data_IF_212128027105
#
_entry.id   IF_212128027105
#
_cell.length_a   1.000
_cell.length_b   1.000
_cell.length_c   1.000
_cell.angle_alpha   90.00
_cell.angle_beta   90.00
_cell.angle_gamma   90.00
#
_symmetry.space_group_name_H-M   'P 1'
#
loop_
_entity.id
_entity.type
_entity.pdbx_description
1 polymer ?
#
# COMPACT_ATOMS: atom_id res chain seq x y z
N UNK A 1 27.20 -3.32 14.47
CA UNK A 1 26.75 -2.01 14.42
C UNK A 1 26.11 -2.33 13.03
N UNK A 2 24.45 -2.58 12.48
CA UNK A 2 24.47 -2.91 10.88
C UNK A 2 24.07 -1.74 11.40
N UNK A 3 24.63 -0.67 9.91
CA UNK A 3 24.05 0.53 9.71
C UNK A 3 22.75 0.52 8.61
N UNK A 4 22.02 0.66 9.79
CA UNK A 4 20.79 1.19 8.99
C UNK A 4 20.45 1.52 7.60
N UNK A 5 19.81 0.63 7.07
CA UNK A 5 19.59 0.91 5.24
C UNK A 5 18.67 2.64 5.69
N UNK A 6 18.87 3.28 4.47
CA UNK A 6 18.12 5.11 4.85
C UNK A 6 16.59 4.69 5.46
N UNK A 7 15.58 5.68 5.84
CA UNK A 7 14.60 5.45 6.25
C UNK A 7 13.80 5.16 5.21
N UNK A 8 13.90 5.28 3.77
CA UNK A 8 13.13 4.85 3.02
C UNK A 8 13.67 3.10 1.98
N UNK A 9 14.75 2.74 2.67
CA UNK A 9 15.59 1.49 2.64
C UNK A 9 14.86 0.25 2.52
N UNK A 10 12.86 -0.33 3.30
CA UNK A 10 12.40 -0.72 3.39
C UNK A 10 11.81 -0.93 1.73
N UNK A 11 11.07 0.48 1.21
CA UNK A 11 10.63 0.48 0.39
C UNK A 11 11.54 0.49 -0.85
N UNK A 12 12.99 0.83 -1.08
CA UNK A 12 13.79 0.81 -2.00
C UNK A 12 14.35 -0.87 -1.80
N UNK A 13 14.65 -1.30 -0.68
CA UNK A 13 14.61 -2.89 -0.80
C UNK A 13 13.39 -3.69 -1.61
N UNK A 14 12.46 -3.28 -1.25
CA UNK A 14 11.16 -4.16 -1.98
C UNK A 14 11.09 -3.73 -3.53
N UNK A 15 11.24 -2.15 -3.77
CA UNK A 15 11.58 -1.90 -5.52
C UNK A 15 12.37 -2.89 -5.88
N UNK A 16 13.61 -2.29 -4.98
CA UNK A 16 14.67 -3.17 -6.02
C UNK A 16 14.63 -4.73 -6.32
N UNK A 17 13.68 -5.13 -5.70
CA UNK A 17 13.82 -7.29 -5.41
C UNK A 17 12.43 -6.86 -6.32
N UNK A 18 11.32 -6.31 -6.32
CA UNK A 18 10.48 -6.18 -7.41
C UNK A 18 11.00 -5.93 -8.99
N UNK A 19 12.14 -5.17 -9.40
CA UNK A 19 12.84 -4.91 -10.70
C UNK A 19 13.17 -6.18 -10.55
N UNK A 20 14.25 -6.61 -10.10
CA UNK A 20 15.11 -7.61 -10.13
C UNK A 20 14.23 -8.94 -10.50
N UNK A 21 12.83 -9.04 -9.56
CA UNK A 21 12.43 -10.12 -10.62
C UNK A 21 11.47 -9.97 -11.57
N UNK A 22 10.94 -8.52 -11.89
CA UNK A 22 10.25 -8.38 -13.29
C UNK A 22 11.47 -8.55 -14.30
N UNK A 23 12.84 -8.36 -14.04
CA UNK A 23 13.99 -8.27 -15.10
C UNK A 23 14.77 -9.63 -15.57
N UNK A 24 14.18 -10.85 -14.29
CA UNK A 24 14.61 -11.87 -14.38
C UNK A 24 13.49 -12.63 -15.34
N UNK A 25 11.91 -11.99 -14.91
CA UNK A 25 11.03 -12.80 -15.92
C UNK A 25 10.82 -12.31 -17.42
N UNK A 26 11.64 -10.86 -17.91
CA UNK A 26 12.18 -10.58 -18.78
C UNK A 26 12.60 -11.22 -19.63
N UNK A 27 13.95 -11.49 -18.86
CA UNK A 27 14.66 -12.15 -19.45
C UNK A 27 14.69 -13.66 -20.09
N UNK A 28 13.89 -14.39 -19.56
CA UNK A 28 13.33 -15.80 -19.78
C UNK A 28 12.56 -15.79 -20.70
N UNK A 29 11.84 -14.55 -21.48
CA UNK A 29 10.96 -14.16 -22.69
C UNK A 29 9.64 -13.95 -22.28
N UNK A 30 9.38 -14.01 -20.57
CA UNK A 30 8.03 -14.14 -20.34
C UNK A 30 6.96 -12.76 -21.01
N UNK A 31 5.71 -13.07 -20.83
CA UNK A 31 4.80 -11.83 -21.49
C UNK A 31 4.99 -10.55 -20.37
N UNK A 32 4.93 -8.97 -20.88
CA UNK A 32 5.18 -8.08 -20.38
C UNK A 32 4.28 -8.21 -18.91
N UNK A 33 2.91 -8.19 -19.26
CA UNK A 33 1.79 -8.84 -18.27
C UNK A 33 2.38 -9.35 -17.27
N UNK A 34 2.76 -10.75 -17.57
CA UNK A 34 3.67 -11.28 -15.98
C UNK A 34 4.83 -10.97 -15.76
N UNK A 35 5.59 -9.90 -16.60
CA UNK A 35 6.18 -9.73 -16.18
C UNK A 35 6.36 -8.34 -14.77
N UNK A 36 5.39 -7.35 -15.39
CA UNK A 36 4.59 -6.67 -14.18
C UNK A 36 3.84 -7.09 -13.02
N UNK A 37 3.12 -8.51 -12.86
CA UNK A 37 2.67 -9.45 -12.01
C UNK A 37 3.64 -9.73 -11.28
N UNK A 38 4.94 -10.32 -11.66
CA UNK A 38 5.41 -11.05 -10.59
C UNK A 38 6.81 -9.64 -9.76
N UNK A 39 7.10 -9.07 -10.70
CA UNK A 39 7.88 -7.81 -10.37
C UNK A 39 6.84 -7.06 -8.66
N UNK A 40 5.51 -6.93 -9.23
CA UNK A 40 4.78 -6.39 -8.32
C UNK A 40 4.78 -6.76 -7.04
N UNK A 41 4.02 -8.86 -7.42
CA UNK A 41 3.44 -8.91 -5.89
C UNK A 41 4.95 -9.22 -5.53
N UNK A 42 6.37 -9.66 -5.90
CA UNK A 42 7.56 -9.46 -5.52
C UNK A 42 7.73 -8.43 -4.47
N UNK A 43 7.58 -7.11 -5.20
CA UNK A 43 7.37 -5.76 -4.27
C UNK A 43 6.34 -5.82 -3.03
N UNK A 44 5.53 -5.83 -3.32
CA UNK A 44 3.96 -5.93 -2.26
C UNK A 44 4.20 -7.10 -1.18
N UNK A 45 4.63 -8.37 -1.69
CA UNK A 45 5.17 -8.91 -0.55
C UNK A 45 5.75 -8.81 0.60
N UNK A 46 7.08 -7.84 -0.04
CA UNK A 46 8.32 -7.92 0.68
C UNK A 46 8.04 -6.75 1.52
N UNK A 47 7.63 -5.20 1.25
CA UNK A 47 7.05 -4.04 1.85
C UNK A 47 6.59 -4.69 2.69
N UNK A 48 5.47 -5.58 2.50
CA UNK A 48 4.31 -5.43 3.33
C UNK A 48 4.76 -6.81 4.75
N UNK A 49 5.83 -7.43 4.28
CA UNK A 49 6.43 -7.76 5.41
C UNK A 49 7.23 -7.09 6.00
N UNK A 50 8.20 -6.14 5.57
CA UNK A 50 8.67 -5.60 6.19
C UNK A 50 8.07 -4.59 7.20
N UNK A 51 7.57 -3.80 6.31
CA UNK A 51 6.07 -2.72 7.19
C UNK A 51 5.46 -3.50 8.70
N UNK A 52 5.24 -4.69 8.43
CA UNK A 52 4.27 -5.54 9.70
C UNK A 52 5.13 -6.05 10.75
N UNK A 53 6.21 -5.91 10.87
CA UNK A 53 7.94 -5.99 10.86
C UNK A 53 8.05 -4.72 11.74
N UNK A 54 7.88 -3.90 11.00
CA UNK A 54 8.14 -2.23 11.79
C UNK A 54 6.68 -1.37 12.65
N UNK A 55 5.75 -2.38 12.24
CA UNK A 55 4.63 -1.86 12.52
C UNK A 55 4.85 -2.47 14.62
N UNK A 56 4.52 -3.83 14.19
CA UNK A 56 4.46 -4.60 15.51
C UNK A 56 5.65 -3.74 16.58
N UNK A 57 6.74 -3.53 16.74
CA UNK A 57 7.59 -2.80 16.79
C UNK A 57 7.92 -1.38 16.78
N UNK A 58 6.94 -0.71 16.79
CA UNK A 58 6.92 0.94 16.79
C UNK A 58 5.95 1.56 17.70
N UNK A 59 6.33 1.91 19.24
CA UNK A 59 5.33 2.26 19.81
C UNK A 59 5.10 4.17 19.51
N UNK A 60 4.78 4.91 20.46
CA UNK A 60 4.39 6.51 20.47
C UNK A 60 6.35 7.14 20.17
N UNK A 61 7.04 6.22 21.18
CA UNK A 61 8.22 6.96 21.16
C UNK A 61 8.84 6.67 19.97
N UNK A 62 9.00 5.35 19.33
CA UNK A 62 9.65 5.35 17.92
C UNK A 62 9.26 5.88 16.56
N UNK A 63 8.43 6.48 16.78
CA UNK A 63 6.88 6.97 16.16
C UNK A 63 7.28 8.30 15.72
N UNK A 64 7.48 8.99 17.15
CA UNK A 64 8.21 10.44 17.23
C UNK A 64 9.46 10.63 17.08
N UNK A 65 10.23 9.68 17.28
CA UNK A 65 11.74 9.93 16.94
C UNK A 65 11.97 9.85 15.60
N UNK A 66 10.94 8.92 15.09
CA UNK A 66 11.22 8.98 13.35
C UNK A 66 10.13 9.80 12.52
N UNK A 67 9.66 10.89 13.13
CA UNK A 67 8.98 12.00 12.38
C UNK A 67 9.79 13.30 12.88
N UNK A 68 10.59 13.60 13.75
CA UNK A 68 11.35 14.63 13.99
C UNK A 68 12.30 14.88 12.89
N UNK A 69 12.88 13.65 12.25
CA UNK A 69 13.80 13.55 11.39
C UNK A 69 13.08 14.42 9.75
N UNK A 70 13.28 15.23 9.40
CA UNK A 70 12.47 15.79 8.00
C UNK A 70 12.64 15.12 7.06
N UNK A 71 11.42 15.31 6.11
CA UNK A 71 10.93 14.18 5.09
C UNK A 71 11.34 14.27 3.92
N UNK A 72 12.51 14.49 3.24
CA UNK A 72 12.59 14.41 2.68
C UNK A 72 12.50 12.88 1.30
N UNK A 73 11.15 13.19 0.34
CA UNK A 73 11.40 11.40 -0.43
C UNK A 73 9.55 11.41 0.23
N UNK A 74 8.49 11.72 1.23
CA UNK A 74 7.82 10.52 1.07
C UNK A 74 6.81 11.10 0.22
N UNK A 75 6.65 12.27 -0.58
CA UNK A 75 5.88 12.15 -1.59
C UNK A 75 6.38 11.38 -3.20
N UNK A 76 7.56 11.16 -2.96
CA UNK A 76 7.96 10.68 -4.34
C UNK A 76 8.10 9.32 -3.65
N UNK A 77 7.74 8.75 -3.10
CA UNK A 77 7.61 7.27 -2.23
C UNK A 77 5.93 6.38 -2.37
N UNK A 78 5.33 7.55 -2.63
CA UNK A 78 3.97 7.92 -2.25
C UNK A 78 3.34 7.71 -3.90
N UNK A 79 4.29 8.34 -4.73
CA UNK A 79 4.03 8.65 -6.04
C UNK A 79 4.49 7.14 -6.43
N UNK A 80 5.75 6.67 -6.27
CA UNK A 80 5.81 5.36 -7.00
C UNK A 80 5.30 4.44 -6.68
N UNK A 81 4.43 4.45 -5.36
CA UNK A 81 3.36 3.19 -4.57
C UNK A 81 2.50 3.47 -6.33
N UNK A 82 2.24 4.67 -5.51
CA UNK A 82 0.57 5.25 -6.44
C UNK A 82 0.66 4.60 -8.17
N UNK A 83 1.84 4.69 -8.41
CA UNK A 83 2.38 3.95 -9.73
C UNK A 83 2.68 2.59 -10.06
N UNK A 84 3.20 2.03 -9.41
CA UNK A 84 3.07 0.82 -9.32
C UNK A 84 1.48 -0.13 -9.10
N UNK A 85 0.74 0.45 -8.24
CA UNK A 85 -0.27 -0.14 -7.90
C UNK A 85 -0.81 0.36 -9.60
N UNK A 86 -1.17 1.58 -10.33
CA UNK A 86 -1.66 1.65 -11.24
C UNK A 86 -1.79 0.70 -12.47
N UNK A 87 -0.25 0.43 -12.39
CA UNK A 87 0.40 -0.59 -13.36
C UNK A 87 0.24 -1.98 -13.18
N UNK A 88 -0.13 -2.13 -11.75
CA UNK A 88 -0.44 -3.82 -11.35
C UNK A 88 -1.90 -4.20 -11.94
N UNK A 89 -2.83 -2.54 -11.59
CA UNK A 89 -4.52 -2.66 -12.18
C UNK A 89 -4.78 -2.72 -13.24
N UNK A 90 -3.79 -1.90 -14.06
CA UNK A 90 -3.88 -2.08 -15.77
C UNK A 90 -3.45 -3.71 -16.58
N UNK A 91 -2.50 -4.03 -15.29
CA UNK A 91 -2.13 -5.62 -15.62
C UNK A 91 -3.21 -6.60 -15.41
N UNK A 92 -3.49 -6.21 -14.27
CA UNK A 92 -5.04 -7.28 -14.10
C UNK A 92 -6.11 -7.30 -14.72
N UNK A 93 -6.21 -5.99 -15.31
CA UNK A 93 -7.36 -6.27 -16.33
C UNK A 93 -7.47 -6.78 -17.41
N UNK A 94 -6.05 -6.57 -18.28
CA UNK A 94 -5.52 -7.18 -19.09
C UNK A 94 -5.55 -8.49 -19.33
N UNK A 95 -5.14 -9.20 -18.33
CA UNK A 95 -4.88 -10.61 -17.60
C UNK A 95 -6.57 -11.10 -17.76
N UNK A 96 -7.35 -10.63 -17.06
CA UNK A 96 -8.76 -11.11 -16.73
C UNK A 96 -9.68 -10.95 -18.56
N UNK A 97 -9.31 -10.04 -19.29
CA UNK A 97 -10.06 -9.93 -20.38
C UNK A 97 -9.35 -10.84 -21.14
N UNK A 98 -8.04 -11.70 -20.82
CA UNK A 98 -7.68 -12.79 -21.95
C UNK A 98 -7.86 -14.50 -22.50
N UNK A 99 -8.07 -14.31 -22.99
CA UNK A 99 -8.41 -15.66 -23.40
C UNK A 99 -7.74 -17.15 -22.43
N UNK A 100 -8.21 -18.14 -22.12
CA UNK A 100 -8.38 -19.27 -20.91
C UNK A 100 -6.28 -19.85 -20.56
N UNK A 101 -5.57 -19.82 -22.22
CA UNK A 101 -4.33 -19.84 -21.82
C UNK A 101 -3.82 -18.84 -20.92
N UNK A 102 -3.90 -17.75 -20.01
CA UNK A 102 -3.14 -17.62 -18.99
C UNK A 102 -3.39 -17.82 -17.81
N UNK A 103 -4.07 -18.89 -17.49
CA UNK A 103 -4.44 -19.42 -16.16
C UNK A 103 -3.76 -19.17 -15.01
N UNK A 104 -2.33 -19.51 -15.04
CA UNK A 104 -0.84 -18.79 -14.08
C UNK A 104 -1.06 -17.43 -13.56
N UNK A 105 -1.30 -16.26 -14.96
CA UNK A 105 -1.07 -15.26 -14.85
C UNK A 105 -2.41 -14.43 -14.29
N UNK A 106 -3.48 -15.29 -14.21
CA UNK A 106 -4.78 -14.62 -13.52
C UNK A 106 -4.63 -14.94 -11.87
N UNK A 107 -4.09 -16.25 -11.26
CA UNK A 107 -3.69 -16.44 -9.83
C UNK A 107 -2.87 -15.44 -10.05
N UNK A 108 -1.70 -14.75 -10.45
CA UNK A 108 -0.78 -14.00 -9.88
C UNK A 108 -1.57 -12.68 -9.54
N UNK A 109 -2.45 -12.12 -10.61
CA UNK A 109 -3.17 -11.20 -11.06
C UNK A 109 -4.40 -10.95 -9.52
N UNK A 110 -5.09 -11.95 -9.41
CA UNK A 110 -5.68 -12.26 -8.17
C UNK A 110 -5.15 -11.61 -7.00
N UNK A 111 -3.86 -12.56 -6.78
CA UNK A 111 -3.22 -12.36 -5.40
C UNK A 111 -2.95 -10.67 -5.46
N UNK A 112 -2.48 -9.92 -6.21
CA UNK A 112 -2.27 -9.06 -6.62
C UNK A 112 -2.60 -7.80 -6.00
N UNK A 113 -4.40 -8.23 -6.10
CA UNK A 113 -5.33 -7.26 -5.64
C UNK A 113 -5.57 -7.21 -4.24
N UNK A 114 -5.46 -7.84 -3.30
CA UNK A 114 -5.35 -7.80 -1.62
C UNK A 114 -3.99 -7.66 -1.13
N UNK A 115 -3.01 -7.43 -2.24
CA UNK A 115 -1.76 -7.01 -1.66
C UNK A 115 -1.72 -5.62 -2.22
N UNK A 116 -1.64 -5.22 -3.15
CA UNK A 116 -1.62 -3.66 -3.61
C UNK A 116 -2.37 -3.16 -2.91
N UNK A 117 -4.29 -3.53 -2.54
CA UNK A 117 -5.11 -2.81 -1.44
C UNK A 117 -4.34 -2.40 -0.04
N UNK A 118 -3.74 -3.30 0.51
CA UNK A 118 -2.59 -3.58 1.63
C UNK A 118 -1.80 -2.74 1.50
N UNK A 119 -0.86 -2.20 0.73
CA UNK A 119 0.16 -1.50 0.39
C UNK A 119 0.09 -0.21 0.67
N UNK A 120 -0.94 0.44 -0.59
CA UNK A 120 -1.63 1.32 -0.15
C UNK A 120 -2.28 2.58 1.30
N UNK A 121 -3.16 1.42 1.99
CA UNK A 121 -3.14 1.56 3.35
C UNK A 121 -2.46 1.55 4.46
N UNK A 122 -1.07 0.94 4.27
CA UNK A 122 0.11 0.82 4.83
C UNK A 122 0.87 1.93 4.99
N UNK A 123 1.03 2.39 3.21
CA UNK A 123 1.67 3.78 3.08
C UNK A 123 1.25 4.56 3.61
N UNK A 124 -0.30 5.46 3.58
CA UNK A 124 -0.84 5.96 3.82
C UNK A 124 -1.00 5.97 5.85
N UNK A 125 -0.81 4.68 6.19
CA UNK A 125 -1.09 4.74 7.50
C UNK A 125 0.26 5.33 8.29
N UNK A 126 1.13 5.14 7.74
CA UNK A 126 2.47 5.90 8.14
C UNK A 126 2.38 6.93 7.47
N UNK A 127 1.87 7.77 6.76
CA UNK A 127 1.86 8.60 6.05
C UNK A 127 0.92 9.58 7.51
N UNK A 128 0.02 9.35 8.08
CA UNK A 128 -0.50 9.57 9.17
C UNK A 128 -0.24 9.59 10.47
N UNK A 129 0.82 8.80 10.57
CA UNK A 129 1.54 8.85 11.89
C UNK A 129 2.65 10.02 11.71
N UNK A 130 3.04 9.94 10.71
CA UNK A 130 3.89 11.43 9.92
C UNK A 130 3.27 12.55 10.35
N UNK A 131 2.54 12.96 9.58
CA UNK A 131 1.55 13.85 10.02
C UNK A 131 1.37 13.98 11.48
N UNK A 132 1.22 13.09 12.21
CA UNK A 132 0.64 13.51 13.70
C UNK A 132 1.76 13.61 14.37
N UNK A 133 2.89 13.02 14.29
CA UNK A 133 4.27 13.41 15.21
C UNK A 133 5.07 14.25 14.87
N UNK A 134 4.92 14.70 13.64
CA UNK A 134 6.27 15.95 12.74
C UNK A 134 5.94 17.12 12.74
N UNK A 135 4.80 17.04 13.44
CA UNK A 135 3.91 18.52 13.72
C UNK A 135 4.15 19.29 14.90
N UNK A 136 3.18 19.94 15.56
CA UNK A 136 2.69 20.84 16.93
C UNK A 136 1.74 19.15 18.19
N UNK A 137 1.93 18.11 17.50
CA UNK A 137 1.31 16.67 18.04
C UNK A 137 -0.37 16.83 17.95
N UNK A 138 -1.03 15.95 16.99
CA UNK A 138 -2.29 15.67 16.58
C UNK A 138 -2.91 15.81 15.36
N UNK A 139 -3.92 16.17 15.39
CA UNK A 139 -4.80 16.03 13.69
C UNK A 139 -5.70 14.66 13.53
N UNK A 140 -5.26 13.92 14.94
CA UNK A 140 -6.17 12.46 14.75
C UNK A 140 -6.43 12.62 16.43
N UNK A 141 -7.72 12.13 16.74
CA UNK A 141 -8.18 11.97 18.11
C UNK A 141 -8.38 10.59 18.05
N UNK A 142 -8.08 9.61 18.51
CA UNK A 142 -8.00 8.19 18.91
C UNK A 142 -9.26 7.99 19.66
N UNK A 143 -9.93 6.96 20.43
CA UNK A 143 -10.68 6.78 21.12
C UNK A 143 -9.86 5.67 22.49
N UNK A 144 -10.04 6.11 23.44
CA UNK A 144 -8.68 5.64 24.50
C UNK A 144 -8.12 6.82 25.17
N UNK A 145 -7.33 6.24 26.24
CA UNK A 145 -6.25 6.97 26.97
C UNK A 145 -4.80 6.82 26.49
N UNK A 146 -4.07 7.73 25.76
CA UNK A 146 -2.49 7.52 24.96
C UNK A 146 -2.28 7.83 23.93
N UNK A 147 -1.18 7.78 24.07
CA UNK A 147 -0.61 8.44 22.58
C UNK A 147 -0.92 7.16 21.30
N UNK A 148 -1.65 7.78 20.04
CA UNK A 148 -1.36 6.52 19.27
C UNK A 148 0.14 5.76 18.88
N UNK A 149 -0.36 4.19 18.92
CA UNK A 149 0.59 3.74 18.02
C UNK A 149 0.96 3.47 16.47
N UNK A 150 1.64 2.77 16.14
CA UNK A 150 1.72 1.96 14.24
C UNK A 150 0.34 1.96 14.27
N UNK A 151 -0.30 0.40 15.19
CA UNK A 151 -1.64 -0.30 14.98
C UNK A 151 -2.87 0.90 14.77
N UNK A 152 -2.77 2.04 15.35
CA UNK A 152 -3.38 2.72 15.54
C UNK A 152 -3.90 3.79 14.06
N UNK A 153 -2.51 4.13 13.77
CA UNK A 153 -2.77 4.55 12.32
C UNK A 153 -2.96 3.48 11.07
N UNK A 154 -2.92 2.40 11.07
CA UNK A 154 -3.37 0.94 10.44
C UNK A 154 -4.90 1.29 10.90
N UNK A 155 -5.45 0.80 12.03
CA UNK A 155 -6.89 0.83 12.00
C UNK A 155 -7.22 1.84 11.68
N UNK A 156 -7.06 3.52 11.61
CA UNK A 156 -7.70 4.25 11.04
C UNK A 156 -7.80 4.31 9.46
N UNK A 157 -6.54 4.31 9.16
CA UNK A 157 -6.21 3.55 7.19
C UNK A 157 -7.12 3.03 6.61
N UNK A 158 -7.09 1.84 7.41
CA UNK A 158 -8.38 0.77 6.68
C UNK A 158 -9.74 0.97 7.18
N UNK A 159 -10.16 1.41 8.08
CA UNK A 159 -11.62 2.15 8.43
C UNK A 159 -11.87 3.32 7.34
N UNK A 160 -10.94 3.64 6.88
CA UNK A 160 -11.05 4.65 6.15
C UNK A 160 -11.29 4.48 4.35
N UNK A 161 -10.20 3.18 4.41
CA UNK A 161 -10.30 2.57 3.09
C UNK A 161 -10.97 1.66 2.62
N UNK A 162 -11.92 0.83 3.41
CA UNK A 162 -12.84 -0.18 3.44
C UNK A 162 -14.24 0.83 3.29
N UNK A 163 -14.26 2.33 3.15
CA UNK A 163 -15.63 3.53 2.59
C UNK A 163 -16.77 2.77 3.24
N UNK A 164 -16.96 2.08 4.65
CA UNK A 164 -18.18 1.52 5.02
C UNK A 164 -18.13 2.22 6.48
N UNK A 165 -17.36 3.99 6.52
CA UNK A 165 -16.92 4.75 7.47
C UNK A 165 -17.88 4.58 8.72
N UNK A 166 -17.56 3.61 10.12
CA UNK A 166 -17.88 3.97 11.25
C UNK A 166 -16.74 4.46 11.74
N UNK A 167 -15.64 5.24 12.02
CA UNK A 167 -14.21 5.19 12.71
C UNK A 167 -14.88 5.92 14.05
N UNK A 168 -14.20 5.87 15.05
CA UNK A 168 -14.47 6.02 16.79
C UNK A 168 -12.60 6.88 16.20
N UNK A 169 -12.41 7.33 14.92
CA UNK A 169 -11.58 8.83 15.30
C UNK A 169 -11.62 9.73 14.37
N UNK A 170 -11.23 10.81 15.30
CA UNK A 170 -11.47 11.84 14.82
C UNK A 170 -10.51 13.09 14.28
N UNK A 171 -10.77 13.33 13.00
CA UNK A 171 -9.86 14.17 12.29
C UNK A 171 -9.86 15.85 12.38
N UNK A 172 -8.97 16.11 13.19
CA UNK A 172 -8.94 17.32 13.81
C UNK A 172 -7.84 18.74 12.91
N UNK A 173 -7.54 18.23 12.17
CA UNK A 173 -6.38 19.31 11.48
C UNK A 173 -6.70 19.47 9.82
N UNK A 174 -6.71 20.44 9.27
CA UNK A 174 -6.90 20.90 7.84
C UNK A 174 -6.02 20.28 6.87
N UNK A 175 -4.73 19.54 7.38
CA UNK A 175 -3.62 18.67 6.98
C UNK A 175 -4.59 17.21 6.72
N UNK A 176 -4.63 16.94 7.85
CA UNK A 176 -4.69 15.12 7.29
C UNK A 176 -6.21 15.32 7.16
N UNK A 177 -7.09 16.28 6.97
CA UNK A 177 -8.39 16.22 6.10
C UNK A 177 -8.20 16.41 4.91
N UNK A 178 -7.25 17.09 4.03
CA UNK A 178 -6.70 17.00 2.81
C UNK A 178 -5.76 15.58 2.37
N UNK A 179 -5.19 15.04 3.29
CA UNK A 179 -4.43 13.79 3.20
C UNK A 179 -5.64 12.20 3.13
N UNK A 180 -6.59 12.47 4.21
CA UNK A 180 -7.76 11.50 4.40
C UNK A 180 -8.82 11.84 3.46
N UNK A 181 -9.12 12.71 2.29
CA UNK A 181 -9.69 13.26 1.21
C UNK A 181 -9.32 12.57 0.29
N UNK A 182 -7.25 12.57 -0.45
CA UNK A 182 -6.85 11.69 -0.89
C UNK A 182 -7.22 10.66 -1.10
N UNK A 183 -6.80 9.99 0.22
CA UNK A 183 -6.89 8.51 0.69
C UNK A 183 -8.42 8.29 0.14
N UNK A 184 -9.32 8.56 1.04
CA UNK A 184 -11.05 8.29 0.55
C UNK A 184 -11.32 8.00 -1.01
N UNK A 185 -10.87 9.18 -2.06
CA UNK A 185 -10.44 9.31 -3.17
C UNK A 185 -10.34 7.92 -4.17
N UNK A 186 -9.04 7.64 -3.30
CA UNK A 186 -8.10 6.81 -4.11
C UNK A 186 -8.73 6.20 -3.77
N UNK A 187 -9.48 5.20 -2.43
CA UNK A 187 -9.59 3.96 -2.10
C UNK A 187 -11.05 3.69 -2.65
N UNK A 188 -12.07 4.87 -2.63
CA UNK A 188 -13.26 4.36 -3.50
C UNK A 188 -12.97 4.11 -4.84
N UNK A 189 -11.79 4.63 -5.59
CA UNK A 189 -11.70 3.79 -7.09
C UNK A 189 -11.29 2.31 -6.88
N UNK A 190 -9.74 2.52 -5.85
CA UNK A 190 -9.64 1.26 -5.96
C UNK A 190 -10.49 -0.05 -5.94
N UNK A 191 -11.74 0.52 -4.68
CA UNK A 191 -12.94 -0.77 -4.41
C UNK A 191 -13.76 -1.03 -4.98
N UNK A 192 -14.07 -0.48 -6.34
CA UNK A 192 -14.86 0.02 -7.36
C UNK A 192 -13.80 -1.24 -8.15
N UNK A 193 -12.60 -0.72 -8.51
CA UNK A 193 -11.44 -1.63 -9.72
C UNK A 193 -11.55 -3.28 -9.05
N UNK A 194 -11.45 -3.41 -7.27
CA UNK A 194 -11.77 -5.05 -7.08
C UNK A 194 -13.02 -5.34 -7.23
N UNK A 195 -14.16 -4.29 -6.97
CA UNK A 195 -15.61 -4.86 -7.35
C UNK A 195 -16.17 -5.85 -8.72
N UNK A 196 -15.33 -4.27 -10.24
CA UNK A 196 -15.39 -5.05 -11.23
C UNK A 196 -14.56 -6.18 -11.94
N UNK A 197 -13.35 -6.27 -11.09
CA UNK A 197 -12.42 -7.30 -11.63
C UNK A 197 -12.90 -8.77 -10.96
N UNK A 198 -13.39 -8.71 -9.77
CA UNK A 198 -14.04 -10.08 -9.00
C UNK A 198 -15.59 -10.54 -9.94
N UNK A 199 -15.97 -9.16 -10.43
CA UNK A 199 -17.31 -9.19 -11.52
C UNK A 199 -17.01 -10.32 -12.45
N UNK A 200 -16.11 -9.61 -12.99
CA UNK A 200 -15.41 -10.44 -14.37
C UNK A 200 -14.83 -11.73 -13.77
N UNK A 201 -13.70 -12.00 -13.43
CA UNK A 201 -13.43 -13.23 -12.58
C UNK A 201 -14.47 -14.81 -12.69
N UNK A 202 -15.64 -13.56 -11.77
CA UNK A 202 -16.51 -14.62 -11.22
C UNK A 202 -17.33 -15.02 -12.87
N UNK A 203 -17.99 -14.28 -13.76
CA UNK A 203 -18.28 -14.63 -15.23
C UNK A 203 -17.77 -15.49 -16.03
N UNK A 204 -15.72 -15.08 -15.67
CA UNK A 204 -14.80 -16.32 -16.14
C UNK A 204 -15.30 -17.48 -16.04
N UNK A 205 -14.93 -17.47 -14.56
CA UNK A 205 -15.33 -18.74 -13.94
C UNK A 205 -16.61 -19.83 -14.12
N UNK A 206 -17.50 -19.25 -14.72
CA UNK A 206 -18.59 -19.60 -14.68
C UNK A 206 -18.97 -20.26 -16.21
N UNK A 207 -18.00 -19.83 -17.48
CA UNK A 207 -18.41 -19.92 -19.06
C UNK A 207 -17.53 -21.63 -18.52
#
# INVERSE_FOLDING_TARGET
MIHLAPRHGRFLAAFGVGVLVALAALLQGQSAVYVVLLGGNAFFILYLALMARLIRASGPAELRAHAEQDDEGVALILLLALLAIIVSLAAIFLVLSADESMLSARLFALVSIPLGWTTVHVLVAMHYAHLYYHGAHGGMTFPGKGEPDAMDFVYASFVIGMTAQVSDVTVESRQVRKAVLVHSVVSFFYNTCILALAINAAITAGQ
#
